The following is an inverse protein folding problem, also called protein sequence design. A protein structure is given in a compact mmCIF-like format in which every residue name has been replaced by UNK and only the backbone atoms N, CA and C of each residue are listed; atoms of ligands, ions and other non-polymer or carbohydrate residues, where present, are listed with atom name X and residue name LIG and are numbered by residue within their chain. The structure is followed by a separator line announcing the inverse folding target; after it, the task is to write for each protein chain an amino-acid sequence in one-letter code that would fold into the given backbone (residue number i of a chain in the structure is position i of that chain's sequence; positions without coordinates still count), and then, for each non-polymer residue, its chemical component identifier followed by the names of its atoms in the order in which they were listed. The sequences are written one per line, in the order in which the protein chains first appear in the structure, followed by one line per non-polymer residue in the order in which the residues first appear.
data_IF_305152896552
#
_entry.id   IF_305152896552
#
_cell.length_a   1.000
_cell.length_b   1.000
_cell.length_c   1.000
_cell.angle_alpha   90.00
_cell.angle_beta   90.00
_cell.angle_gamma   90.00
#
_symmetry.space_group_name_H-M   'P 1'
#
loop_
_entity.id
_entity.type
_entity.pdbx_description
1 polymer ?
#
# COMPACT_ATOMS: atom_id res chain seq x y z
N UNK A 1 49.68 -78.38 0.52
CA UNK A 1 50.77 -78.10 1.12
C UNK A 1 50.05 -76.33 1.43
N UNK A 2 49.72 -76.14 2.56
CA UNK A 2 50.48 -76.27 3.88
C UNK A 2 51.05 -74.86 3.83
N UNK A 3 50.53 -74.61 5.25
CA UNK A 3 50.52 -73.69 6.54
C UNK A 3 49.97 -73.17 7.25
N UNK A 4 49.30 -73.23 7.84
CA UNK A 4 48.51 -72.17 9.21
C UNK A 4 50.03 -71.81 9.68
N UNK A 5 49.74 -70.45 10.24
CA UNK A 5 50.46 -70.45 11.90
C UNK A 5 49.37 -69.17 12.44
N UNK A 6 48.89 -69.09 13.19
CA UNK A 6 48.81 -68.66 14.58
C UNK A 6 48.65 -67.54 15.76
N UNK A 7 47.46 -67.81 15.78
CA UNK A 7 47.03 -66.73 17.04
C UNK A 7 47.83 -67.03 18.24
N UNK A 8 48.31 -65.22 18.21
CA UNK A 8 48.61 -64.83 19.43
C UNK A 8 49.20 -63.56 19.18
N UNK A 9 48.70 -63.11 19.71
CA UNK A 9 48.84 -61.66 19.75
C UNK A 9 47.39 -60.44 19.58
N UNK A 10 46.48 -60.59 20.23
CA UNK A 10 45.31 -59.87 20.59
C UNK A 10 45.15 -59.60 21.87
N UNK A 11 46.16 -58.72 22.59
CA UNK A 11 45.76 -58.51 24.31
C UNK A 11 46.81 -57.17 24.66
N UNK A 12 46.94 -56.55 24.15
CA UNK A 12 47.03 -54.99 24.36
C UNK A 12 46.93 -53.98 23.49
N UNK A 13 45.74 -53.63 23.58
CA UNK A 13 45.46 -52.17 22.84
C UNK A 13 43.90 -51.88 23.38
N UNK A 14 43.60 -52.13 24.59
CA UNK A 14 41.97 -51.87 24.84
C UNK A 14 42.11 -50.69 25.99
N UNK A 15 42.76 -49.68 26.37
CA UNK A 15 43.44 -49.27 27.27
C UNK A 15 44.11 -47.56 26.91
N UNK A 16 43.82 -47.06 26.33
CA UNK A 16 43.78 -45.57 26.14
C UNK A 16 43.35 -44.44 24.68
N UNK A 17 41.82 -45.59 25.11
CA UNK A 17 40.62 -44.74 24.67
C UNK A 17 40.07 -44.00 25.23
N UNK A 18 39.47 -44.11 26.80
CA UNK A 18 38.59 -43.61 27.80
C UNK A 18 38.90 -42.10 28.19
N UNK A 19 39.80 -41.38 27.71
CA UNK A 19 40.48 -39.45 28.04
C UNK A 19 39.72 -38.66 27.06
N UNK A 20 39.00 -38.89 26.02
CA UNK A 20 38.82 -37.69 24.97
C UNK A 20 37.24 -37.64 25.17
N UNK A 21 36.55 -37.14 25.96
CA UNK A 21 35.22 -36.63 26.26
C UNK A 21 35.47 -35.11 25.26
N UNK A 22 34.94 -34.89 24.41
CA UNK A 22 34.46 -33.09 24.33
C UNK A 22 34.00 -32.35 25.35
N UNK A 23 34.55 -31.69 26.44
CA UNK A 23 34.05 -30.64 27.09
C UNK A 23 32.20 -30.26 26.91
N UNK A 24 31.11 -30.51 27.38
CA UNK A 24 30.59 -30.28 26.89
C UNK A 24 29.85 -29.00 26.18
N UNK A 25 30.21 -28.70 25.19
CA UNK A 25 29.56 -27.50 24.49
C UNK A 25 28.79 -26.80 25.30
N UNK A 26 28.46 -25.89 26.27
CA UNK A 26 27.52 -25.13 26.36
C UNK A 26 27.26 -24.61 25.65
N UNK A 27 25.80 -24.85 25.29
CA UNK A 27 25.43 -23.28 24.16
C UNK A 27 25.41 -22.49 25.00
N UNK A 28 26.15 -21.81 24.64
CA UNK A 28 25.70 -19.96 24.63
C UNK A 28 23.94 -19.82 24.89
N UNK A 29 23.10 -19.77 25.66
CA UNK A 29 21.55 -19.49 25.31
C UNK A 29 22.03 -18.07 24.80
N UNK A 30 22.05 -17.77 23.72
CA UNK A 30 21.73 -16.71 23.34
C UNK A 30 20.69 -16.03 24.14
N UNK A 31 20.80 -15.34 24.96
CA UNK A 31 19.53 -14.59 25.20
C UNK A 31 18.99 -13.49 24.23
N UNK A 32 18.24 -14.15 23.78
CA UNK A 32 17.17 -13.12 22.69
C UNK A 32 16.74 -11.85 23.67
N UNK A 33 17.78 -10.85 23.06
CA UNK A 33 17.09 -9.56 23.56
C UNK A 33 15.84 -9.54 22.87
N UNK A 34 14.77 -10.02 23.04
CA UNK A 34 13.89 -9.07 22.98
C UNK A 34 13.73 -7.88 22.92
N UNK A 35 14.09 -7.68 21.71
CA UNK A 35 14.60 -5.62 21.69
C UNK A 35 12.44 -5.61 21.37
N UNK A 36 12.46 -4.95 22.37
CA UNK A 36 10.72 -4.65 22.73
C UNK A 36 10.21 -4.49 21.28
N UNK A 37 9.31 -5.34 20.31
CA UNK A 37 8.49 -4.93 19.40
C UNK A 37 8.04 -3.83 19.76
N UNK A 38 8.59 -2.74 18.93
CA UNK A 38 8.10 -1.60 18.54
C UNK A 38 6.76 -0.87 18.79
N UNK A 39 5.88 -1.16 19.72
CA UNK A 39 4.50 -1.57 19.28
C UNK A 39 3.89 0.15 18.36
N UNK A 40 3.96 -0.27 17.48
CA UNK A 40 3.60 0.71 16.43
C UNK A 40 2.02 0.91 16.79
N UNK A 41 1.54 2.19 16.98
CA UNK A 41 0.33 2.45 17.09
C UNK A 41 -0.41 1.89 15.67
N UNK A 42 -1.21 1.08 15.38
CA UNK A 42 -2.42 0.86 14.58
C UNK A 42 -3.20 1.92 14.33
N UNK A 43 -3.15 2.64 13.26
CA UNK A 43 -4.43 3.56 12.60
C UNK A 43 -5.36 2.67 11.49
N UNK A 44 -6.60 2.98 11.85
CA UNK A 44 -7.66 2.75 10.83
C UNK A 44 -7.70 4.15 9.56
N UNK A 45 -7.33 4.08 8.14
CA UNK A 45 -7.91 5.16 7.43
C UNK A 45 -8.70 4.67 5.84
N UNK A 46 -9.17 5.19 5.76
CA UNK A 46 -10.32 4.55 4.42
C UNK A 46 -9.74 5.01 2.93
N UNK A 47 -9.77 4.03 1.75
CA UNK A 47 -9.25 4.77 0.80
C UNK A 47 -10.64 4.08 -0.23
N UNK A 48 -10.90 5.43 -0.99
CA UNK A 48 -11.89 5.17 -1.63
C UNK A 48 -11.51 6.14 -3.08
N UNK A 49 -12.13 5.45 -4.22
CA UNK A 49 -12.32 6.35 -5.48
C UNK A 49 -11.62 5.32 -6.49
N UNK A 50 -10.97 5.69 -7.81
CA UNK A 50 -10.08 5.27 -8.80
C UNK A 50 -8.48 4.59 -8.07
N UNK A 51 -8.64 3.39 -7.09
CA UNK A 51 -7.43 2.84 -6.28
C UNK A 51 -7.99 1.33 -7.21
N UNK A 52 -7.04 1.08 -7.01
CA UNK A 52 -6.48 -0.80 -7.37
C UNK A 52 -7.65 -1.53 -6.65
N UNK A 53 -7.58 -1.19 -5.49
CA UNK A 53 -8.17 -2.06 -4.08
C UNK A 53 -8.87 -0.84 -3.15
N UNK A 54 -9.62 -0.30 -3.26
CA UNK A 54 -10.64 0.38 -2.54
C UNK A 54 -10.85 0.22 -0.96
N UNK A 55 -11.21 0.47 -0.09
CA UNK A 55 -11.72 0.28 1.19
C UNK A 55 -11.30 0.53 2.89
N UNK A 56 -11.24 0.20 3.65
CA UNK A 56 -10.53 0.03 5.18
C UNK A 56 -9.27 -0.49 4.96
N UNK A 57 -8.27 0.27 5.86
CA UNK A 57 -6.74 -0.02 5.83
C UNK A 57 -6.51 0.17 7.41
N UNK A 58 -5.56 -0.69 8.03
CA UNK A 58 -5.03 -0.70 8.99
C UNK A 58 -3.27 -0.34 8.67
N UNK A 59 -2.96 0.82 9.44
CA UNK A 59 -1.49 1.35 8.80
C UNK A 59 -1.12 1.84 10.16
N UNK A 60 0.24 1.79 10.27
CA UNK A 60 1.22 2.55 11.25
C UNK A 60 0.55 4.26 11.72
N UNK A 61 0.72 4.41 12.61
CA UNK A 61 0.66 6.15 13.06
C UNK A 61 1.43 6.89 12.23
N UNK A 62 2.44 6.62 11.74
CA UNK A 62 3.61 6.96 11.05
C UNK A 62 3.58 6.88 9.36
N UNK A 63 2.39 6.72 8.57
CA UNK A 63 1.95 5.98 7.44
C UNK A 63 1.66 7.61 6.87
N UNK A 64 2.20 7.62 5.59
CA UNK A 64 2.24 8.83 4.65
C UNK A 64 1.02 8.50 3.46
N UNK A 65 0.33 9.31 2.97
CA UNK A 65 -0.29 9.17 1.66
C UNK A 65 -0.21 7.75 0.35
N UNK A 66 1.26 8.11 0.22
CA UNK A 66 1.99 7.41 -0.84
C UNK A 66 2.05 5.91 -0.09
N UNK A 67 2.58 5.68 0.88
CA UNK A 67 2.80 4.20 1.69
C UNK A 67 1.26 3.79 1.32
N UNK A 68 0.42 4.51 2.05
CA UNK A 68 -1.06 3.87 1.84
C UNK A 68 -1.84 4.03 0.41
N UNK A 69 -1.51 4.60 -0.44
CA UNK A 69 -1.64 4.29 -1.71
C UNK A 69 -1.03 3.08 -2.66
N UNK A 70 0.33 2.65 -1.79
CA UNK A 70 0.80 1.68 -2.47
C UNK A 70 0.29 0.74 -1.75
N UNK A 71 0.22 0.31 -0.57
CA UNK A 71 -0.71 -0.55 0.12
C UNK A 71 -2.12 -0.94 -0.70
N UNK A 72 -3.16 -0.10 -1.49
CA UNK A 72 -3.98 -0.04 -2.06
C UNK A 72 -3.60 -0.78 -3.42
N UNK A 73 -2.22 -0.51 -4.05
CA UNK A 73 -1.76 -1.11 -5.41
C UNK A 73 -2.05 0.30 -6.32
N UNK A 74 -1.88 1.00 -5.92
CA UNK A 74 -2.01 2.54 -6.99
C UNK A 74 -3.33 3.04 -7.38
N UNK A 75 -2.82 4.07 -8.21
CA UNK A 75 -4.49 4.48 -9.18
C UNK A 75 -4.26 3.28 -9.92
N UNK A 76 -5.87 3.05 -10.35
CA UNK A 76 -5.83 2.82 -11.66
C UNK A 76 -5.59 3.36 -12.77
N UNK A 77 -6.17 3.12 -13.83
CA UNK A 77 -5.79 3.99 -15.59
C UNK A 77 -6.58 5.36 -15.46
N UNK A 78 -7.64 4.90 -14.69
CA UNK A 78 -8.54 6.31 -14.73
C UNK A 78 -8.31 7.08 -13.43
N UNK A 79 -7.08 6.74 -12.62
CA UNK A 79 -7.48 7.75 -11.65
C UNK A 79 -6.39 8.95 -12.05
N UNK A 80 -6.83 10.20 -11.20
CA UNK A 80 -6.22 11.13 -11.66
C UNK A 80 -5.20 11.59 -10.36
N UNK A 81 -4.30 11.21 -10.06
CA UNK A 81 -3.61 10.83 -9.14
C UNK A 81 -2.99 12.74 -8.57
N UNK A 82 -2.83 13.56 -9.57
CA UNK A 82 -2.67 14.82 -8.90
C UNK A 82 -3.70 15.79 -8.70
N UNK A 83 -5.11 15.43 -8.10
CA UNK A 83 -5.61 15.42 -7.40
C UNK A 83 -6.31 14.80 -6.40
N UNK A 84 -5.50 14.54 -5.13
CA UNK A 84 -5.96 13.44 -4.49
C UNK A 84 -6.40 14.02 -2.77
N UNK A 85 -7.50 13.39 -2.76
CA UNK A 85 -8.29 14.72 -1.72
C UNK A 85 -8.15 13.64 -0.30
N UNK A 86 -7.86 14.44 0.92
CA UNK A 86 -7.84 13.61 2.14
C UNK A 86 -8.74 14.54 3.05
N UNK A 87 -9.63 13.88 3.06
CA UNK A 87 -10.86 14.81 4.10
C UNK A 87 -10.32 13.84 5.81
N UNK A 88 -10.29 14.72 6.57
CA UNK A 88 -10.25 14.63 7.77
C UNK A 88 -11.39 15.17 8.86
N UNK A 89 -11.88 14.16 9.52
CA UNK A 89 -12.67 14.97 10.24
C UNK A 89 -12.32 14.87 12.13
N UNK A 90 -12.50 16.33 12.39
CA UNK A 90 -11.76 16.37 13.53
C UNK A 90 -13.47 16.66 14.32
N UNK A 91 -13.12 15.77 15.69
CA UNK A 91 -13.82 16.52 16.89
C UNK A 91 -13.57 17.44 17.38
N UNK A 92 -13.01 18.62 17.15
CA UNK A 92 -13.23 19.74 18.20
C UNK A 92 -14.41 20.26 18.99
N UNK A 93 -14.35 20.83 20.14
CA UNK A 93 -15.28 21.53 21.04
C UNK A 93 -15.46 22.40 19.92
N UNK A 94 -16.48 22.75 19.59
CA UNK A 94 -16.77 24.22 19.22
C UNK A 94 -16.47 25.50 19.83
N UNK A 95 -15.92 26.21 19.42
CA UNK A 95 -15.12 27.73 20.17
C UNK A 95 -16.45 27.91 19.98
N UNK A 96 -17.45 28.19 21.09
CA UNK A 96 -18.59 29.16 21.63
C UNK A 96 -18.45 30.35 21.31
N UNK A 97 -17.43 30.70 20.61
CA UNK A 97 -16.98 32.27 20.46
C UNK A 97 -17.69 32.88 18.89
N UNK A 98 -18.02 31.78 18.12
CA UNK A 98 -18.19 32.06 16.53
C UNK A 98 -19.69 31.63 16.05
N UNK A 99 -20.38 30.84 16.93
CA UNK A 99 -21.91 30.57 16.69
C UNK A 99 -22.59 30.98 17.03
N UNK A 100 -23.31 31.74 16.07
CA UNK A 100 -24.45 32.51 16.51
C UNK A 100 -25.76 31.96 16.52
N UNK A 101 -26.11 32.15 17.43
CA UNK A 101 -27.61 31.62 17.81
C UNK A 101 -28.09 29.95 17.45
N UNK A 102 -27.90 29.35 16.62
CA UNK A 102 -28.54 28.13 16.09
C UNK A 102 -27.78 27.26 16.61
N UNK A 103 -26.80 27.02 17.74
CA UNK A 103 -26.16 25.86 17.79
C UNK A 103 -27.41 25.05 19.26
N UNK A 104 -28.47 24.17 18.57
CA UNK A 104 -28.88 23.10 18.99
C UNK A 104 -28.33 22.08 18.87
N UNK A 105 -27.54 21.83 20.35
CA UNK A 105 -27.14 20.30 20.29
C UNK A 105 -26.77 19.87 19.28
N UNK A 106 -25.58 20.15 18.59
CA UNK A 106 -25.25 18.82 17.66
C UNK A 106 -23.41 19.00 17.68
N UNK A 107 -22.88 18.20 18.39
CA UNK A 107 -21.35 17.98 17.56
C UNK A 107 -20.93 18.65 16.50
N UNK A 108 -20.30 19.53 16.55
CA UNK A 108 -19.66 20.44 15.23
C UNK A 108 -18.42 19.34 14.88
N UNK A 109 -18.67 18.61 14.02
CA UNK A 109 -17.96 17.64 13.23
C UNK A 109 -17.14 19.06 12.29
N UNK A 110 -15.88 19.75 12.91
CA UNK A 110 -15.06 20.31 11.60
C UNK A 110 -14.36 19.61 10.46
N UNK A 111 -14.90 19.35 8.97
CA UNK A 111 -13.99 18.39 8.21
C UNK A 111 -13.07 19.50 7.51
N UNK A 112 -12.07 19.10 7.54
CA UNK A 112 -10.56 19.73 7.07
C UNK A 112 -10.28 19.06 5.57
N UNK A 113 -10.32 19.34 4.81
CA UNK A 113 -10.26 19.04 3.02
C UNK A 113 -9.30 19.62 2.99
N UNK A 114 -7.71 18.29 2.60
CA UNK A 114 -6.32 18.90 1.86
C UNK A 114 -6.31 18.10 0.64
N UNK A 115 -6.24 19.17 -0.70
CA UNK A 115 -5.86 18.68 -2.15
C UNK A 115 -4.23 18.29 -1.59
N UNK A 116 -3.72 17.10 -2.70
CA UNK A 116 -2.11 16.18 -2.36
C UNK A 116 -2.09 15.66 -3.34
N UNK A 117 -1.21 16.82 -4.70
CA UNK A 117 -0.69 16.19 -5.61
C UNK A 117 0.46 15.30 -6.01
N UNK A 118 0.21 13.94 -5.70
CA UNK A 118 0.51 12.51 -5.88
C UNK A 118 1.51 12.77 -6.83
N UNK A 119 1.34 12.95 -8.17
CA UNK A 119 2.02 12.86 -9.45
C UNK A 119 3.31 13.76 -9.23
N UNK A 120 2.87 15.48 -8.53
CA UNK A 120 4.30 16.05 -8.89
C UNK A 120 5.15 15.98 -7.35
N UNK A 121 4.60 14.88 -6.44
CA UNK A 121 5.48 14.48 -5.70
C UNK A 121 5.78 13.14 -5.74
N UNK A 122 5.62 12.24 -6.63
CA UNK A 122 6.36 11.31 -7.37
C UNK A 122 7.06 11.61 -8.87
N UNK A 123 7.25 12.69 -9.11
CA UNK A 123 8.40 13.52 -9.84
C UNK A 123 9.18 14.30 -9.26
N UNK A 124 9.01 14.40 -7.72
CA UNK A 124 10.11 14.87 -7.13
C UNK A 124 10.15 16.54 -7.44
N UNK A 125 9.23 17.36 -7.64
CA UNK A 125 8.57 18.69 -7.46
C UNK A 125 8.31 18.71 -6.25
N UNK A 126 7.35 18.21 -5.60
CA UNK A 126 6.85 18.41 -4.38
C UNK A 126 7.46 17.60 -3.13
N UNK A 127 7.97 18.03 -1.81
CA UNK A 127 8.51 17.75 -0.90
C UNK A 127 7.38 17.21 0.18
N UNK A 128 6.49 18.15 0.29
CA UNK A 128 5.37 17.43 0.94
C UNK A 128 4.47 16.90 1.21
N UNK A 129 4.96 15.62 1.54
CA UNK A 129 3.86 14.85 1.99
C UNK A 129 3.19 14.48 2.81
N UNK A 130 1.73 14.47 2.99
CA UNK A 130 1.14 14.81 4.48
C UNK A 130 1.23 13.77 4.87
N UNK A 131 1.33 13.27 6.40
CA UNK A 131 1.09 12.38 7.14
C UNK A 131 -0.60 12.44 7.23
N UNK A 132 -0.87 10.73 7.00
CA UNK A 132 -2.34 10.42 7.36
C UNK A 132 -2.51 10.27 9.28
N UNK A 133 -3.95 10.75 9.64
CA UNK A 133 -4.29 10.79 10.78
C UNK A 133 -5.63 9.17 11.37
N UNK A 134 -5.42 8.90 12.41
CA UNK A 134 -6.51 8.27 12.72
C UNK A 134 -7.95 8.36 12.38
N UNK A 135 -8.62 7.81 11.11
CA UNK A 135 -10.02 8.41 10.57
C UNK A 135 -10.03 9.11 9.42
N UNK A 136 -8.93 9.31 9.00
CA UNK A 136 -8.55 10.39 7.42
C UNK A 136 -9.34 9.44 6.05
N UNK A 137 -9.94 10.06 5.79
CA UNK A 137 -10.74 9.22 4.05
C UNK A 137 -9.80 10.20 3.16
N UNK A 138 -8.77 9.09 2.39
CA UNK A 138 -8.08 9.53 1.07
C UNK A 138 -9.13 9.13 -0.13
N UNK A 139 -9.58 10.20 -1.27
CA UNK A 139 -10.48 9.45 -1.83
C UNK A 139 -9.40 10.14 -2.99
N UNK A 140 -9.38 9.78 -4.27
CA UNK A 140 -8.90 9.53 -5.65
C UNK A 140 -9.81 9.90 -6.50
N UNK A 141 -9.66 10.72 -7.33
CA UNK A 141 -11.22 10.96 -7.79
C UNK A 141 -10.23 10.47 -9.47
N UNK A 142 -11.78 10.42 -9.96
CA UNK A 142 -11.17 9.68 -11.30
C UNK A 142 -10.70 11.16 -12.45
N UNK A 143 -10.55 10.66 -13.74
CA UNK A 143 -9.60 11.84 -14.42
C UNK A 143 -10.97 11.77 -16.08
N UNK A 144 -11.11 13.34 -15.64
CA UNK A 144 -12.38 13.51 -16.67
C UNK A 144 -11.61 13.47 -18.05
N UNK A 145 -10.41 13.48 -18.07
CA UNK A 145 -9.98 13.52 -19.76
C UNK A 145 -9.91 11.79 -20.10
N UNK A 146 -10.34 11.08 -19.62
CA UNK A 146 -10.62 9.78 -20.26
C UNK A 146 -11.56 9.73 -20.84
N UNK A 147 -12.72 10.32 -20.43
CA UNK A 147 -14.17 10.16 -20.73
C UNK A 147 -14.65 10.70 -21.84
N UNK A 148 -13.40 12.18 -22.14
CA UNK A 148 -13.67 12.64 -23.41
C UNK A 148 -12.41 12.14 -24.44
N UNK A 149 -11.70 10.98 -24.08
CA UNK A 149 -11.08 10.49 -25.18
C UNK A 149 -12.23 9.18 -25.80
N UNK A 150 -13.00 8.49 -24.79
CA UNK A 150 -13.75 7.55 -25.33
C UNK A 150 -14.78 8.25 -25.94
N UNK A 151 -15.37 9.29 -25.59
CA UNK A 151 -16.67 10.05 -26.22
C UNK A 151 -15.81 10.74 -27.80
N UNK A 152 -14.88 11.22 -27.94
CA UNK A 152 -14.19 11.28 -28.74
C UNK A 152 -14.16 10.40 -29.94
N UNK A 153 -13.74 9.11 -29.49
CA UNK A 153 -13.31 8.05 -30.31
C UNK A 153 -14.48 7.35 -31.16
N UNK A 154 -15.86 7.80 -30.11
CA UNK A 154 -17.33 7.37 -30.56
C UNK A 154 -17.69 8.18 -31.67
N UNK A 155 -17.21 9.96 -31.72
CA UNK A 155 -17.43 10.20 -32.81
C UNK A 155 -17.01 10.28 -33.95
N UNK A 156 -15.61 9.88 -33.82
CA UNK A 156 -14.76 10.00 -34.94
C UNK A 156 -15.80 8.07 -35.55
N UNK A 157 -16.19 7.33 -35.26
CA UNK A 157 -16.72 6.14 -35.41
C UNK A 157 -17.72 6.30 -36.08
N UNK A 158 -18.96 7.45 -36.09
CA UNK A 158 -20.07 7.89 -36.45
C UNK A 158 -19.75 8.60 -37.61
N UNK A 159 -18.69 9.32 -37.38
CA UNK A 159 -18.30 10.06 -38.90
C UNK A 159 -17.67 9.36 -40.01
N UNK A 160 -17.21 8.15 -39.58
CA UNK A 160 -16.96 7.03 -40.54
C UNK A 160 -18.07 6.33 -41.75
N UNK A 161 -18.80 6.20 -40.46
CA UNK A 161 -20.14 5.51 -40.84
C UNK A 161 -20.66 6.37 -42.54
N UNK A 162 -20.90 7.52 -41.68
CA UNK A 162 -21.76 8.41 -42.24
C UNK A 162 -21.03 9.30 -43.52
N UNK A 163 -19.69 9.31 -43.89
CA UNK A 163 -19.32 9.40 -44.83
C UNK A 163 -19.21 7.96 -45.59
N UNK A 164 -19.05 6.63 -45.50
CA UNK A 164 -19.38 5.63 -46.20
C UNK A 164 -20.52 5.46 -46.72
N UNK A 165 -21.59 6.03 -46.12
CA UNK A 165 -23.15 5.80 -46.27
C UNK A 165 -23.07 7.11 -47.57
N UNK A 166 -22.87 8.05 -47.36
CA UNK A 166 -22.80 9.19 -48.44
C UNK A 166 -21.93 8.86 -49.67
N UNK A 167 -21.30 8.07 -49.81
CA UNK A 167 -19.86 7.74 -50.89
C UNK A 167 -20.97 6.84 -51.41
N UNK A 168 -21.79 5.89 -51.29
CA UNK A 168 -22.25 5.00 -51.47
C UNK A 168 -23.97 5.21 -51.99
N UNK A 169 -24.64 6.28 -51.08
CA UNK A 169 -25.89 6.98 -51.85
C UNK A 169 -25.16 7.62 -53.28
N UNK A 170 -24.14 8.00 -53.14
CA UNK A 170 -24.00 8.85 -54.52
C UNK A 170 -23.57 8.12 -55.61
N UNK A 171 -23.01 7.33 -55.27
CA UNK A 171 -22.34 6.28 -56.38
C UNK A 171 -23.39 5.28 -57.06
N UNK A 172 -24.37 5.35 -55.99
CA UNK A 172 -25.50 4.52 -56.51
C UNK A 172 -26.53 5.87 -57.55
N UNK A 173 -26.40 6.71 -57.02
CA UNK A 173 -27.55 8.09 -58.35
C UNK A 173 -26.71 8.22 -59.89
N UNK A 174 -25.41 8.05 -59.92
CA UNK A 174 -24.56 8.38 -61.13
C UNK A 174 -24.84 7.02 -61.73
#
# INVERSE_FOLDING_TARGET
MGLRPSLRSAALGVLVVAGLLPGGARAQQRDDYLLGEERRLEMVVHVLGEVARPGEYRVSDDTNVIELLSKAGGGTQLSQMSEVTITRMSLEPANLASAGESAISGEVTTQRVFQVNVDDILKGKSANIPNLRPGDIVMVPRNSMSTWRTTAAVLRDISIVLTTYFFAVRTYQD
#
